data_IF_107985681137
#
_entry.id   IF_107985681137
#
_cell.length_a   1.000
_cell.length_b   1.000
_cell.length_c   1.000
_cell.angle_alpha   90.00
_cell.angle_beta   90.00
_cell.angle_gamma   90.00
#
_symmetry.space_group_name_H-M   'P 1'
#
loop_
_entity.id
_entity.type
_entity.pdbx_description
1 polymer ?
#
# COMPACT_ATOMS: atom_id res chain seq x y z
N UNK A 1 -18.39 -8.98 -26.33
CA UNK A 1 -17.70 -8.19 -25.87
C UNK A 1 -16.78 -8.01 -25.33
N UNK A 2 -15.78 -7.07 -25.95
CA UNK A 2 -14.30 -7.14 -25.65
C UNK A 2 -13.88 -7.34 -24.14
N UNK A 3 -12.87 -8.70 -23.70
CA UNK A 3 -12.79 -8.86 -22.61
C UNK A 3 -12.18 -7.81 -21.75
N UNK A 4 -11.30 -6.28 -22.34
CA UNK A 4 -11.10 -5.15 -21.63
C UNK A 4 -12.28 -4.33 -21.16
N UNK A 5 -13.48 -4.44 -21.49
CA UNK A 5 -14.66 -4.02 -21.38
C UNK A 5 -15.06 -4.42 -19.76
N UNK A 6 -15.12 -5.67 -19.86
CA UNK A 6 -15.71 -6.59 -18.49
C UNK A 6 -14.70 -6.26 -17.51
N UNK A 7 -13.52 -6.08 -17.89
CA UNK A 7 -12.26 -5.87 -16.53
C UNK A 7 -12.37 -4.30 -16.30
N UNK A 8 -12.57 -3.67 -17.39
CA UNK A 8 -12.78 -1.88 -16.83
C UNK A 8 -13.91 -1.73 -16.04
N UNK A 9 -15.46 -2.31 -16.42
CA UNK A 9 -16.29 -2.45 -15.64
C UNK A 9 -16.43 -2.85 -14.40
N UNK A 10 -15.47 -4.55 -13.96
CA UNK A 10 -15.28 -4.82 -13.05
C UNK A 10 -14.59 -3.67 -11.79
N UNK A 11 -13.07 -3.15 -12.31
CA UNK A 11 -12.86 -1.85 -11.70
C UNK A 11 -13.65 -0.86 -11.11
N UNK A 12 -14.53 -0.49 -12.08
CA UNK A 12 -15.07 0.58 -11.95
C UNK A 12 -16.19 0.51 -10.77
N UNK A 13 -16.80 -1.18 -10.50
CA UNK A 13 -17.97 -1.77 -9.72
C UNK A 13 -16.71 -2.14 -8.20
N UNK A 14 -15.96 -2.31 -8.73
CA UNK A 14 -15.02 -2.18 -7.08
C UNK A 14 -14.60 -0.96 -6.60
N UNK A 15 -14.23 0.46 -7.25
CA UNK A 15 -14.00 1.50 -6.72
C UNK A 15 -15.78 1.92 -6.15
N UNK A 16 -16.49 1.74 -6.78
CA UNK A 16 -18.24 2.34 -6.45
C UNK A 16 -18.53 1.64 -5.27
N UNK A 17 -18.12 0.12 -4.92
CA UNK A 17 -18.25 -0.71 -4.12
C UNK A 17 -17.63 -0.02 -2.72
N UNK A 18 -16.17 0.08 -2.65
CA UNK A 18 -15.38 1.00 -1.56
C UNK A 18 -15.89 2.50 -1.49
N UNK A 19 -16.50 3.29 -1.92
CA UNK A 19 -16.80 4.57 -1.53
C UNK A 19 -18.16 4.35 -0.77
N UNK A 20 -19.10 3.22 -1.27
CA UNK A 20 -20.38 2.85 -0.73
C UNK A 20 -20.20 2.62 0.73
N UNK A 21 -18.92 1.59 0.75
CA UNK A 21 -18.63 0.91 2.35
C UNK A 21 -18.24 2.40 3.03
N UNK A 22 -17.50 3.28 2.43
CA UNK A 22 -16.96 4.42 3.04
C UNK A 22 -18.14 5.82 3.58
N UNK A 23 -19.16 5.53 3.09
CA UNK A 23 -20.50 6.13 3.54
C UNK A 23 -21.24 5.75 4.32
N UNK A 24 -20.80 4.33 4.74
CA UNK A 24 -21.53 3.84 6.07
C UNK A 24 -20.51 4.37 7.03
N UNK A 25 -19.46 3.96 6.97
CA UNK A 25 -18.56 3.79 8.51
C UNK A 25 -18.50 5.24 9.45
N UNK A 26 -18.61 4.90 10.45
CA UNK A 26 -18.71 6.06 11.45
C UNK A 26 -18.19 6.64 11.32
N UNK A 27 -16.59 7.11 10.63
CA UNK A 27 -15.29 7.83 10.70
C UNK A 27 -14.90 8.37 9.11
N UNK A 28 -16.40 8.79 8.58
CA UNK A 28 -16.49 8.87 7.44
C UNK A 28 -16.28 10.39 7.19
N UNK A 29 -15.48 11.15 6.69
CA UNK A 29 -14.74 12.46 6.20
C UNK A 29 -15.44 13.45 5.61
N UNK A 30 -16.84 12.68 4.73
CA UNK A 30 -17.04 13.68 3.19
C UNK A 30 -18.39 14.38 3.55
N UNK A 31 -18.93 13.87 4.75
CA UNK A 31 -20.22 14.92 4.89
C UNK A 31 -20.63 14.77 6.78
N UNK A 32 -20.96 15.70 6.61
CA UNK A 32 -21.12 16.23 8.43
C UNK A 32 -22.29 15.20 8.96
N UNK A 33 -23.35 14.92 8.52
CA UNK A 33 -24.23 13.55 8.74
C UNK A 33 -23.90 12.53 7.86
N UNK A 34 -24.28 11.60 8.58
CA UNK A 34 -24.23 10.36 7.94
C UNK A 34 -25.28 9.82 7.08
N UNK A 35 -26.15 9.71 6.08
CA UNK A 35 -27.30 9.46 5.30
C UNK A 35 -27.99 8.69 5.78
N UNK A 36 -27.04 7.43 5.61
CA UNK A 36 -27.79 5.52 6.64
C UNK A 36 -27.24 5.43 7.22
N UNK A 37 -27.43 4.20 8.03
CA UNK A 37 -26.51 3.23 9.04
C UNK A 37 -25.73 2.36 8.17
N UNK A 38 -24.51 1.94 8.68
CA UNK A 38 -23.10 0.83 8.42
C UNK A 38 -23.72 -0.16 8.11
N UNK A 39 -24.74 -1.01 8.06
CA UNK A 39 -25.12 -2.00 7.57
C UNK A 39 -26.20 -2.42 6.80
N UNK A 40 -27.16 -1.03 6.17
CA UNK A 40 -27.41 -1.55 4.82
C UNK A 40 -26.50 -0.64 3.54
N UNK A 41 -24.98 -0.47 4.22
CA UNK A 41 -24.07 0.20 2.88
C UNK A 41 -23.16 -0.85 3.11
N UNK A 42 -22.99 -1.66 4.22
CA UNK A 42 -22.03 -2.79 3.83
C UNK A 42 -22.95 -3.56 3.59
N UNK A 43 -23.79 -4.06 3.46
CA UNK A 43 -24.63 -4.81 2.44
C UNK A 43 -24.41 -4.93 1.26
N UNK A 44 -24.91 -3.58 0.85
CA UNK A 44 -24.99 -3.12 -0.49
C UNK A 44 -23.43 -3.05 -1.28
N UNK A 45 -22.69 -3.24 -0.12
CA UNK A 45 -21.34 -2.95 -0.81
C UNK A 45 -20.73 -4.16 -1.02
N UNK A 46 -20.89 -5.56 -0.15
CA UNK A 46 -20.83 -6.69 -0.53
C UNK A 46 -21.66 -7.52 -1.47
N UNK A 47 -22.75 -7.13 -1.96
CA UNK A 47 -23.12 -7.50 -3.32
C UNK A 47 -22.76 -7.00 -4.49
N UNK A 48 -22.50 -5.50 -4.22
CA UNK A 48 -21.05 -4.95 -5.54
C UNK A 48 -19.85 -5.80 -5.81
N UNK A 49 -19.65 -6.06 -4.72
CA UNK A 49 -17.76 -6.96 -4.95
C UNK A 49 -18.61 -8.35 -4.94
N UNK A 50 -19.53 -9.38 -5.02
CA UNK A 50 -19.70 -9.81 -5.83
C UNK A 50 -20.40 -10.17 -7.11
N UNK A 51 -20.75 -9.10 -7.06
CA UNK A 51 -20.70 -8.58 -9.15
C UNK A 51 -19.58 -8.48 -9.71
N UNK A 52 -18.76 -7.73 -9.27
CA UNK A 52 -17.27 -7.35 -9.57
C UNK A 52 -16.30 -8.51 -9.48
N UNK A 53 -16.41 -10.24 -8.60
CA UNK A 53 -15.83 -11.21 -8.59
C UNK A 53 -16.20 -11.82 -9.85
N UNK A 54 -17.88 -12.04 -9.83
CA UNK A 54 -18.34 -12.61 -11.36
C UNK A 54 -18.07 -12.14 -12.35
N UNK A 55 -17.99 -10.71 -12.45
CA UNK A 55 -17.04 -9.91 -13.99
C UNK A 55 -15.84 -10.66 -14.16
N UNK A 56 -14.98 -10.75 -13.38
CA UNK A 56 -13.28 -10.87 -13.20
C UNK A 56 -13.47 -12.38 -13.52
N UNK A 57 -13.94 -13.24 -12.69
CA UNK A 57 -14.42 -14.73 -12.93
C UNK A 57 -14.53 -15.07 -14.64
N UNK A 58 -15.25 -14.90 -15.20
CA UNK A 58 -15.59 -14.50 -16.67
C UNK A 58 -13.98 -15.01 -17.52
N UNK A 59 -12.97 -14.16 -17.13
CA UNK A 59 -11.55 -14.13 -17.95
C UNK A 59 -10.62 -15.08 -16.94
N UNK A 60 -10.36 -14.91 -15.71
CA UNK A 60 -9.82 -14.98 -14.79
C UNK A 60 -9.73 -16.24 -14.31
N UNK A 61 -8.51 -17.00 -13.46
CA UNK A 61 -8.62 -18.54 -12.65
C UNK A 61 -9.77 -17.76 -11.28
N UNK A 62 -10.50 -18.81 -10.64
CA UNK A 62 -10.72 -18.30 -8.97
C UNK A 62 -10.17 -17.48 -8.40
N UNK A 63 -8.44 -18.01 -8.50
CA UNK A 63 -7.66 -17.70 -7.08
C UNK A 63 -6.77 -16.42 -7.64
N UNK A 64 -7.17 -16.00 -9.13
CA UNK A 64 -6.71 -14.31 -9.86
C UNK A 64 -7.70 -13.55 -9.65
N UNK A 65 -9.04 -14.02 -9.78
CA UNK A 65 -10.08 -13.08 -9.39
C UNK A 65 -10.45 -12.39 -7.86
N UNK A 66 -10.20 -13.77 -7.32
CA UNK A 66 -10.19 -13.08 -5.34
C UNK A 66 -8.57 -12.00 -5.21
N UNK A 67 -8.02 -12.90 -6.00
CA UNK A 67 -6.15 -12.05 -5.38
C UNK A 67 -6.43 -10.50 -5.93
N UNK A 68 -7.20 -10.43 -7.37
CA UNK A 68 -7.68 -9.02 -7.92
C UNK A 68 -8.48 -8.20 -6.85
N UNK A 69 -9.74 -8.48 -7.00
CA UNK A 69 -10.33 -7.84 -6.08
C UNK A 69 -9.87 -7.35 -4.10
N UNK A 70 -9.31 -8.12 -3.78
CA UNK A 70 -8.37 -7.65 -2.52
C UNK A 70 -7.07 -6.82 -2.52
N UNK A 71 -6.47 -7.06 -3.65
CA UNK A 71 -5.84 -5.32 -4.12
C UNK A 71 -6.31 -4.29 -4.33
N UNK A 72 -6.93 -4.23 -5.39
CA UNK A 72 -7.77 -3.08 -5.75
C UNK A 72 -8.82 -2.60 -4.45
N UNK A 73 -9.32 -3.76 -3.66
CA UNK A 73 -10.06 -3.34 -2.49
C UNK A 73 -9.25 -2.40 -0.82
N UNK A 74 -8.04 -3.16 -1.09
CA UNK A 74 -6.78 -2.55 -0.21
C UNK A 74 -6.37 -0.61 -0.70
N UNK A 75 -6.19 -1.25 -2.28
CA UNK A 75 -5.73 0.30 -2.76
C UNK A 75 -7.21 1.40 -2.42
N UNK A 76 -7.65 0.86 -2.96
CA UNK A 76 -9.40 1.82 -2.72
C UNK A 76 -9.53 2.22 -1.36
N UNK A 77 -9.58 1.45 -0.34
CA UNK A 77 -9.73 2.14 0.68
C UNK A 77 -8.66 2.71 1.53
N UNK A 78 -7.30 2.36 0.99
CA UNK A 78 -6.26 3.83 1.50
C UNK A 78 -5.96 4.76 0.64
N UNK A 79 -6.92 4.95 -0.35
CA UNK A 79 -6.89 6.21 -0.88
C UNK A 79 -8.29 7.12 -0.52
N UNK A 80 -9.18 6.65 -0.10
CA UNK A 80 -10.89 7.17 0.24
C UNK A 80 -10.38 8.33 1.16
N UNK A 81 -9.64 8.28 2.40
CA UNK A 81 -9.28 9.04 3.64
C UNK A 81 -8.59 9.96 3.16
N UNK A 82 -7.32 10.10 2.09
CA UNK A 82 -6.82 11.06 1.25
C UNK A 82 -7.40 11.80 0.73
N UNK A 83 -8.28 11.66 -0.37
CA UNK A 83 -9.53 12.47 -0.78
C UNK A 83 -10.35 12.77 -0.07
N UNK A 84 -10.63 12.42 1.18
CA UNK A 84 -11.37 13.08 2.14
C UNK A 84 -11.02 14.54 2.98
N UNK A 85 -9.87 14.50 3.27
CA UNK A 85 -9.34 15.15 3.95
C UNK A 85 -8.69 17.08 3.76
N UNK A 86 -9.37 17.35 2.80
CA UNK A 86 -9.10 18.57 2.44
C UNK A 86 -9.46 19.88 3.12
N UNK A 87 -10.67 19.71 4.10
CA UNK A 87 -10.66 20.56 4.99
C UNK A 87 -9.24 20.90 5.96
N UNK A 88 -9.24 21.74 6.61
CA UNK A 88 -8.12 22.75 7.55
C UNK A 88 -8.54 21.97 8.72
N UNK A 89 -7.66 21.27 9.64
CA UNK A 89 -8.19 20.67 11.13
C UNK A 89 -8.69 21.98 11.95
N UNK A 90 -10.09 21.43 12.31
CA UNK A 90 -10.58 22.35 13.21
C UNK A 90 -10.02 22.81 14.59
N UNK A 91 -9.68 24.17 13.73
CA UNK A 91 -8.87 24.47 14.91
C UNK A 91 -9.67 25.04 16.13
N UNK A 92 -8.70 24.68 16.84
CA UNK A 92 -9.24 24.49 18.56
C UNK A 92 -9.33 26.35 18.77
N UNK A 93 -10.39 27.03 18.35
CA UNK A 93 -10.69 28.05 18.53
C UNK A 93 -11.38 28.25 20.33
N UNK A 94 -10.71 27.48 21.00
CA UNK A 94 -10.64 27.49 22.51
C UNK A 94 -9.93 28.47 22.77
N UNK A 95 -9.63 29.45 23.31
CA UNK A 95 -8.83 30.46 24.13
C UNK A 95 -8.57 29.80 25.40
N UNK A 96 -7.46 28.92 24.90
CA UNK A 96 -6.50 28.35 26.41
C UNK A 96 -6.11 29.58 26.54
N UNK A 97 -6.49 30.24 27.99
CA UNK A 97 -6.09 30.94 28.80
C UNK A 97 -4.94 29.83 30.13
N UNK A 98 -4.30 29.99 29.93
CA UNK A 98 -3.13 29.96 31.09
C UNK A 98 -1.72 28.84 30.85
N UNK A 99 -0.53 29.50 31.66
CA UNK A 99 -0.08 28.71 31.97
C UNK A 99 1.35 27.76 31.60
N UNK A 100 1.68 27.03 30.23
CA UNK A 100 2.61 26.46 30.27
C UNK A 100 3.43 27.46 29.19
N UNK A 101 4.78 27.11 29.55
CA UNK A 101 5.01 27.72 27.91
C UNK A 101 5.62 25.84 27.01
N UNK A 102 4.82 26.25 26.35
CA UNK A 102 4.67 25.73 25.03
C UNK A 102 7.13 25.26 24.99
N UNK A 103 6.97 23.93 25.65
CA UNK A 103 8.64 23.57 25.44
C UNK A 103 8.71 23.59 23.74
N UNK A 104 9.83 24.82 23.21
CA UNK A 104 10.57 24.90 21.93
C UNK A 104 10.15 23.48 21.05
N UNK A 105 10.43 22.08 21.91
CA UNK A 105 10.62 21.02 21.02
C UNK A 105 9.35 20.56 20.49
N UNK A 106 8.17 20.87 20.90
CA UNK A 106 7.06 20.72 20.71
C UNK A 106 6.62 21.32 19.08
N UNK A 107 7.20 22.59 19.09
CA UNK A 107 7.52 23.00 17.96
C UNK A 107 8.11 22.80 16.43
N UNK A 108 8.24 21.68 16.14
CA UNK A 108 9.06 20.68 15.11
C UNK A 108 8.80 19.20 15.38
N UNK A 109 8.00 18.75 15.39
CA UNK A 109 6.84 17.32 15.12
C UNK A 109 6.28 17.78 13.70
N UNK A 110 7.27 18.19 12.70
CA UNK A 110 6.75 17.97 11.61
C UNK A 110 6.16 16.64 11.37
N UNK A 111 5.04 16.56 10.87
CA UNK A 111 4.60 15.34 9.89
C UNK A 111 5.37 14.55 8.64
N UNK A 112 6.83 14.30 9.62
CA UNK A 112 7.80 13.66 8.42
C UNK A 112 7.01 11.96 7.87
N UNK A 113 5.63 11.65 8.11
CA UNK A 113 5.35 10.31 7.87
C UNK A 113 5.25 9.92 6.18
N UNK A 114 4.92 11.52 4.93
CA UNK A 114 5.24 11.55 3.73
C UNK A 114 6.66 10.75 3.22
N UNK A 115 8.00 11.81 4.30
CA UNK A 115 9.11 11.39 3.99
C UNK A 115 9.36 10.47 4.37
N UNK A 116 8.96 9.44 5.46
CA UNK A 116 9.10 8.12 5.84
C UNK A 116 7.88 7.40 4.81
N UNK A 117 7.38 7.28 4.31
CA UNK A 117 6.48 6.30 3.42
C UNK A 117 7.20 6.51 2.13
N UNK A 118 7.40 7.57 1.46
CA UNK A 118 7.97 7.52 0.31
C UNK A 118 9.29 7.53 0.13
N UNK A 119 10.14 8.10 1.06
CA UNK A 119 11.94 7.44 0.99
C UNK A 119 12.00 5.79 0.95
N UNK A 120 11.25 5.03 1.98
CA UNK A 120 11.40 3.89 1.75
C UNK A 120 10.44 2.94 0.80
N UNK A 121 9.09 3.82 0.26
CA UNK A 121 8.95 3.43 -0.74
C UNK A 121 9.60 3.24 -2.34
N UNK A 122 10.20 4.11 -1.91
CA UNK A 122 11.36 4.13 -3.49
C UNK A 122 12.98 3.70 -3.46
N UNK A 123 12.93 3.30 -2.20
CA UNK A 123 15.05 3.07 -1.72
C UNK A 123 14.46 1.16 -1.30
N UNK A 124 13.07 0.99 -0.75
CA UNK A 124 12.74 -0.55 -0.77
C UNK A 124 12.58 -1.29 -1.77
N UNK A 125 12.16 -0.40 -2.76
CA UNK A 125 11.91 -1.71 -3.92
C UNK A 125 13.11 -2.16 -5.14
N UNK A 126 14.17 -1.51 -5.13
CA UNK A 126 15.25 -1.85 -5.38
C UNK A 126 16.64 -2.86 -4.75
N UNK A 127 15.96 -2.55 -3.36
CA UNK A 127 16.45 -3.58 -2.06
C UNK A 127 15.89 -4.74 -2.32
N UNK A 128 14.66 -4.93 -2.70
CA UNK A 128 13.31 -6.31 -2.80
C UNK A 128 13.68 -6.83 -4.13
N UNK A 129 13.58 -6.00 -5.06
CA UNK A 129 14.74 -6.90 -6.52
C UNK A 129 15.95 -7.45 -6.20
N UNK A 130 16.98 -6.60 -5.67
CA UNK A 130 18.32 -6.98 -5.40
C UNK A 130 18.15 -8.52 -4.78
N UNK A 131 17.83 -8.56 -3.23
CA UNK A 131 17.50 -9.36 -2.42
C UNK A 131 17.21 -10.68 -3.38
N UNK A 132 15.83 -10.46 -3.88
CA UNK A 132 15.37 -11.26 -5.21
C UNK A 132 16.13 -11.82 -6.30
N UNK A 133 16.86 -11.06 -6.63
CA UNK A 133 18.00 -11.29 -7.83
C UNK A 133 18.99 -11.89 -7.22
N UNK A 134 19.64 -11.88 -5.98
CA UNK A 134 20.28 -13.22 -5.42
C UNK A 134 19.83 -14.42 -5.48
N UNK A 135 19.25 -14.39 -4.99
CA UNK A 135 18.11 -15.81 -4.87
C UNK A 135 17.89 -16.56 -6.08
N UNK A 136 17.83 -15.64 -7.05
CA UNK A 136 17.85 -15.96 -8.48
C UNK A 136 18.69 -16.82 -8.76
N UNK A 137 20.07 -16.41 -8.61
CA UNK A 137 21.87 -16.47 -8.72
C UNK A 137 21.95 -17.95 -7.98
N UNK A 138 21.99 -17.53 -6.74
CA UNK A 138 22.62 -18.64 -6.06
C UNK A 138 21.23 -19.36 -5.84
N UNK A 139 20.53 -19.46 -6.17
CA UNK A 139 19.21 -20.66 -5.21
C UNK A 139 19.33 -21.59 -5.94
N UNK A 140 19.11 -22.72 -5.93
CA UNK A 140 19.42 -23.99 -6.64
C UNK A 140 18.62 -24.29 -7.51
N UNK A 141 18.66 -24.82 -8.86
CA UNK A 141 18.11 -25.18 -10.11
C UNK A 141 18.10 -24.03 -11.14
N UNK A 142 17.55 -23.81 -12.32
CA UNK A 142 17.64 -23.08 -13.43
C UNK A 142 15.91 -22.24 -13.18
N UNK A 143 16.34 -20.73 -13.27
CA UNK A 143 15.47 -19.60 -13.82
C UNK A 143 14.44 -19.96 -14.50
N UNK A 144 14.46 -20.67 -15.14
CA UNK A 144 13.75 -21.47 -16.23
C UNK A 144 12.71 -22.74 -16.10
N UNK A 145 12.65 -23.02 -14.67
CA UNK A 145 12.21 -23.94 -13.72
C UNK A 145 10.92 -22.85 -13.17
N UNK A 146 9.36 -23.13 -13.75
CA UNK A 146 8.21 -22.13 -13.39
C UNK A 146 8.23 -21.84 -11.99
N UNK A 147 8.55 -22.90 -11.34
CA UNK A 147 8.26 -22.71 -9.44
C UNK A 147 9.30 -21.74 -9.33
N UNK A 148 10.57 -21.84 -9.66
CA UNK A 148 11.56 -20.63 -9.17
C UNK A 148 11.14 -19.63 -9.39
N UNK A 149 10.83 -19.04 -10.71
CA UNK A 149 10.88 -17.87 -11.44
C UNK A 149 9.55 -17.58 -10.47
N UNK A 150 8.44 -18.05 -10.71
CA UNK A 150 7.55 -18.07 -9.64
C UNK A 150 7.67 -17.52 -8.11
N UNK A 151 8.42 -18.01 -7.38
CA UNK A 151 9.32 -17.84 -6.06
C UNK A 151 9.41 -16.48 -6.11
N UNK A 152 10.96 -16.28 -6.87
CA UNK A 152 11.53 -15.02 -7.17
C UNK A 152 10.23 -13.93 -7.58
N UNK A 153 9.77 -13.85 -7.78
CA UNK A 153 8.66 -13.01 -8.63
C UNK A 153 7.68 -12.70 -7.03
N UNK A 154 6.93 -13.36 -6.74
CA UNK A 154 6.29 -13.64 -5.55
C UNK A 154 7.36 -12.79 -4.15
N UNK A 155 8.66 -13.33 -4.05
CA UNK A 155 9.29 -12.71 -2.91
C UNK A 155 9.32 -11.40 -3.17
N UNK A 156 9.21 -10.81 -4.24
CA UNK A 156 9.71 -9.30 -4.15
C UNK A 156 8.64 -8.32 -3.49
N UNK A 157 7.77 -8.99 -3.69
CA UNK A 157 6.26 -8.45 -2.56
C UNK A 157 6.34 -8.11 -1.05
N UNK A 158 6.69 -9.45 -0.31
CA UNK A 158 7.11 -9.17 1.19
C UNK A 158 8.52 -8.72 1.62
N UNK A 159 9.15 -8.87 0.61
CA UNK A 159 10.77 -8.29 1.05
C UNK A 159 10.88 -6.40 0.74
N UNK A 160 9.54 -5.87 0.05
CA UNK A 160 9.19 -4.79 -0.39
C UNK A 160 8.24 -4.29 0.92
N UNK A 161 6.99 -4.85 1.36
CA UNK A 161 6.31 -4.34 2.07
C UNK A 161 7.20 -4.54 3.17
N UNK A 162 8.43 -5.16 3.76
CA UNK A 162 8.77 -5.51 5.52
C UNK A 162 9.16 -4.29 5.85
N UNK A 163 10.59 -3.63 4.83
CA UNK A 163 10.75 -2.12 5.21
C UNK A 163 9.55 -0.76 5.28
N UNK A 164 9.02 -1.44 4.21
CA UNK A 164 7.78 0.07 4.59
C UNK A 164 7.04 -0.18 6.02
N UNK A 165 6.85 -1.05 6.49
CA UNK A 165 6.02 -1.35 8.12
C UNK A 165 7.12 -1.34 8.92
N UNK A 166 7.96 -1.67 8.67
CA UNK A 166 8.89 -1.35 10.06
C UNK A 166 9.89 0.31 10.19
N UNK A 167 9.50 1.03 8.85
CA UNK A 167 9.76 2.47 9.35
C UNK A 167 8.98 3.46 10.15
N UNK A 168 7.68 2.96 10.65
CA UNK A 168 7.15 3.69 11.67
C UNK A 168 7.38 3.08 13.04
N UNK A 169 8.46 2.18 13.55
CA UNK A 169 9.02 1.92 14.37
C UNK A 169 10.23 2.69 14.65
N UNK A 170 10.73 3.17 13.72
CA UNK A 170 12.41 3.84 13.27
C UNK A 170 12.31 5.65 14.18
N UNK A 171 12.55 5.43 15.00
CA UNK A 171 13.14 6.83 15.85
C UNK A 171 13.73 8.03 14.73
N UNK A 172 14.49 7.38 13.89
CA UNK A 172 15.16 8.71 13.22
C UNK A 172 14.80 8.12 11.52
N UNK A 173 14.70 8.66 11.06
CA UNK A 173 14.15 8.39 9.12
C UNK A 173 15.40 8.64 8.41
N UNK A 174 16.27 9.80 8.70
CA UNK A 174 17.31 9.92 8.14
C UNK A 174 18.35 8.23 8.15
N UNK A 175 18.47 7.98 9.35
CA UNK A 175 19.38 6.96 9.78
C UNK A 175 18.70 5.90 8.88
N UNK A 176 17.11 5.31 8.52
CA UNK A 176 16.96 4.21 8.43
C UNK A 176 16.88 4.41 6.66
N UNK A 177 16.68 5.67 5.95
CA UNK A 177 17.11 6.13 4.53
C UNK A 177 18.52 5.70 4.23
N UNK A 178 19.40 6.09 5.19
CA UNK A 178 20.73 5.71 4.94
C UNK A 178 20.56 4.20 5.08
N UNK A 179 20.46 3.36 6.24
CA UNK A 179 20.87 2.41 5.97
C UNK A 179 19.91 1.42 4.48
N UNK A 180 19.21 1.76 4.16
CA UNK A 180 18.33 1.42 3.24
C UNK A 180 19.32 1.53 1.79
N UNK A 181 19.75 2.40 1.84
CA UNK A 181 20.76 2.87 0.79
C UNK A 181 21.74 1.86 1.02
N UNK A 182 22.89 2.19 2.22
CA UNK A 182 24.00 0.93 2.32
C UNK A 182 23.60 0.01 1.68
N UNK A 183 22.92 -0.67 1.90
CA UNK A 183 22.11 -1.86 1.77
C UNK A 183 21.77 -2.39 0.58
N UNK A 184 21.40 -1.52 -0.15
CA UNK A 184 20.85 -1.57 -1.67
C UNK A 184 22.12 -1.38 -2.15
N UNK A 185 23.34 -0.62 -2.50
CA UNK A 185 24.62 -0.55 -2.46
C UNK A 185 25.51 -1.79 -2.13
N UNK A 186 25.46 -2.58 -1.06
CA UNK A 186 25.89 -3.87 -0.96
C UNK A 186 25.62 -4.64 -1.78
N UNK A 187 23.87 -5.01 -1.56
CA UNK A 187 23.10 -6.03 -2.40
C UNK A 187 23.81 -6.03 -4.17
N UNK A 188 23.48 -4.41 -4.79
CA UNK A 188 24.14 -4.05 -6.40
C UNK A 188 25.49 -5.06 -6.03
N UNK A 189 26.58 -4.44 -5.52
CA UNK A 189 27.41 -5.01 -5.56
C UNK A 189 27.69 -6.71 -5.68
N UNK A 190 27.09 -7.06 -5.08
CA UNK A 190 27.33 -8.70 -4.53
C UNK A 190 26.89 -9.18 -5.73
N UNK A 191 25.50 -8.24 -6.62
CA UNK A 191 25.11 -9.16 -7.76
C UNK A 191 25.89 -8.64 -9.11
N UNK A 192 26.87 -7.36 -8.72
CA UNK A 192 27.90 -7.44 -10.00
C UNK A 192 28.91 -8.11 -9.48
N UNK A 193 29.50 -8.47 -8.22
CA UNK A 193 30.83 -9.54 -8.52
C UNK A 193 30.31 -10.58 -8.85
N UNK A 194 28.86 -11.21 -8.57
CA UNK A 194 28.31 -12.84 -8.94
C UNK A 194 28.27 -12.60 -10.14
N UNK A 195 27.79 -11.65 -10.94
CA UNK A 195 27.78 -11.59 -12.68
C UNK A 195 29.32 -11.30 -13.47
N UNK A 196 29.66 -10.68 -12.34
CA UNK A 196 31.14 -10.63 -13.41
C UNK A 196 32.27 -12.35 -12.66
N UNK A 197 32.21 -12.33 -12.24
CA UNK A 197 32.59 -13.97 -11.84
C UNK A 197 32.08 -15.18 -12.64
N UNK A 198 30.71 -14.97 -13.46
CA UNK A 198 30.14 -16.49 -13.92
C UNK A 198 30.80 -15.52 -15.24
#
# INVERSE_FOLDING_TARGET
>A
MPSYILDVLAVGLCLISSAVFYLGCPNQQWFDKRPVGFYPHLAVSLGLLIGAWWLFRSHLSVLSSSFALLCIQMLALSLLPFLARFDNPIGNTGTSKTGITKDKSASLYRPQWWLRILGVFILGYPLAVGISGLFALFGPGEITHDIKSQLVMWMITPLWLLPLSLVFFAQSIVRTLAIILSLNIIVYLLLWYARAGV
#
